data_IF_716546506539
#
_entry.id   IF_716546506539
#
_cell.length_a   1.000
_cell.length_b   1.000
_cell.length_c   1.000
_cell.angle_alpha   90.00
_cell.angle_beta   90.00
_cell.angle_gamma   90.00
#
_symmetry.space_group_name_H-M   'P 1'
#
loop_
_entity.id
_entity.type
_entity.pdbx_description
1 polymer ?
#
# COMPACT_ATOMS: atom_id res chain seq x y z
N UNK A 1 7.75 -3.68 -16.27
CA UNK A 1 7.52 -3.76 -14.97
C UNK A 1 7.90 -2.10 -14.91
N UNK A 2 7.00 -1.42 -14.07
CA UNK A 2 7.84 -0.50 -14.03
C UNK A 2 8.28 -0.09 -12.45
N UNK A 3 9.46 0.25 -12.37
CA UNK A 3 10.66 0.27 -10.88
C UNK A 3 11.03 1.66 -10.92
N UNK A 4 10.54 2.38 -9.75
CA UNK A 4 11.57 3.93 -9.00
C UNK A 4 11.95 3.57 -8.27
N UNK A 5 12.98 3.86 -8.58
CA UNK A 5 14.46 4.14 -7.05
C UNK A 5 14.05 5.94 -6.80
N UNK A 6 14.59 6.05 -5.44
CA UNK A 6 14.42 7.24 -4.72
C UNK A 6 14.88 8.56 -6.02
N UNK A 7 15.73 8.29 -6.84
CA UNK A 7 16.66 9.40 -7.96
C UNK A 7 15.40 9.60 -8.90
N UNK A 8 14.22 8.39 -8.95
CA UNK A 8 13.54 8.34 -10.16
C UNK A 8 12.04 9.20 -10.07
N UNK A 9 12.05 9.69 -8.40
CA UNK A 9 10.96 10.31 -7.79
C UNK A 9 11.36 11.81 -7.69
N UNK A 10 10.02 12.61 -8.46
CA UNK A 10 10.53 13.66 -8.59
C UNK A 10 10.14 14.85 -6.99
N UNK A 11 9.18 14.30 -6.69
CA UNK A 11 8.22 14.68 -5.44
C UNK A 11 7.29 13.81 -4.93
N UNK A 12 6.92 13.57 -3.59
CA UNK A 12 6.20 13.04 -2.90
C UNK A 12 5.15 14.20 -2.18
N UNK A 13 3.92 14.42 -2.00
CA UNK A 13 2.94 15.38 -1.24
C UNK A 13 1.82 14.37 -0.39
N UNK A 14 1.88 14.77 1.02
CA UNK A 14 0.75 14.69 1.42
C UNK A 14 0.13 15.44 1.96
N UNK A 15 -1.16 15.73 1.65
CA UNK A 15 -2.37 17.10 1.79
C UNK A 15 -3.78 16.37 2.24
N UNK A 16 -4.36 17.35 2.74
CA UNK A 16 -5.50 17.72 2.71
C UNK A 16 -6.75 18.47 1.96
N UNK A 17 -6.93 18.30 1.18
CA UNK A 17 -7.18 19.22 0.48
C UNK A 17 -8.37 20.36 0.77
N UNK A 18 -8.78 21.27 0.67
CA UNK A 18 -9.30 22.14 0.98
C UNK A 18 -10.84 21.73 0.65
N UNK A 19 -11.33 21.72 1.98
CA UNK A 19 -13.10 21.30 2.16
C UNK A 19 -12.95 19.57 2.12
N UNK A 20 -12.36 18.68 2.32
CA UNK A 20 -11.70 17.42 2.29
C UNK A 20 -11.73 16.87 4.04
N UNK A 21 -12.19 15.97 4.33
CA UNK A 21 -11.80 15.16 5.65
C UNK A 21 -10.52 14.31 5.89
N UNK A 22 -10.18 13.94 4.49
CA UNK A 22 -8.96 12.59 4.31
C UNK A 22 -7.86 12.84 3.60
N UNK A 23 -6.60 12.81 4.11
CA UNK A 23 -5.58 12.80 3.00
C UNK A 23 -5.24 12.53 1.84
N UNK A 24 -4.31 13.14 1.08
CA UNK A 24 -4.33 12.51 -0.61
C UNK A 24 -2.57 11.94 -0.41
N UNK A 25 -1.90 11.05 -0.20
CA UNK A 25 -0.60 11.52 -1.32
C UNK A 25 -0.40 10.82 -2.11
N UNK A 26 0.11 11.70 -2.77
CA UNK A 26 0.86 12.36 -4.24
C UNK A 26 2.25 11.67 -4.35
N UNK A 27 2.62 11.29 -5.82
CA UNK A 27 3.73 10.72 -5.74
C UNK A 27 3.98 11.19 -7.18
N UNK A 28 4.94 12.27 -7.76
CA UNK A 28 5.30 12.64 -9.30
C UNK A 28 6.39 12.03 -9.68
N UNK A 29 6.37 11.84 -10.72
CA UNK A 29 7.08 11.04 -11.54
C UNK A 29 7.72 11.81 -12.38
N UNK A 30 8.17 11.72 -13.63
CA UNK A 30 8.83 12.08 -14.96
C UNK A 30 7.55 12.21 -15.68
N UNK A 31 6.71 11.22 -15.84
CA UNK A 31 5.92 10.54 -16.87
C UNK A 31 4.69 10.56 -16.12
N UNK A 32 4.21 10.63 -15.17
CA UNK A 32 3.01 10.63 -14.52
C UNK A 32 2.83 10.89 -13.08
N UNK A 33 1.37 10.99 -12.69
CA UNK A 33 1.25 11.85 -11.48
C UNK A 33 0.40 10.11 -10.94
N UNK A 34 0.91 10.16 -9.31
CA UNK A 34 0.05 8.59 -8.57
C UNK A 34 -0.75 9.75 -7.43
N UNK A 35 -1.98 9.46 -7.54
CA UNK A 35 -2.56 10.06 -6.38
C UNK A 35 -3.76 8.35 -5.05
N UNK A 36 -2.81 8.48 -4.37
CA UNK A 36 -3.90 7.64 -3.74
C UNK A 36 -4.50 8.19 -2.33
N UNK A 37 -5.96 7.07 -2.00
CA UNK A 37 -6.34 7.45 -0.99
C UNK A 37 -5.53 7.67 0.51
N UNK A 38 -6.31 8.09 1.26
CA UNK A 38 -5.69 8.01 2.80
C UNK A 38 -5.86 6.00 3.39
N UNK A 39 -6.76 5.98 2.90
CA UNK A 39 -6.74 4.08 3.40
C UNK A 39 -5.76 3.08 2.28
N UNK A 40 -5.37 3.79 1.46
CA UNK A 40 -4.43 2.81 0.58
C UNK A 40 -3.25 3.61 0.79
N UNK A 41 -2.53 4.76 1.60
CA UNK A 41 -1.12 5.19 1.95
C UNK A 41 -1.13 4.18 3.23
N UNK A 42 -2.56 4.06 4.17
CA UNK A 42 -2.06 3.47 5.37
C UNK A 42 -1.84 1.89 5.08
N UNK A 43 -2.51 1.64 4.11
CA UNK A 43 -2.15 0.24 3.75
C UNK A 43 -0.92 -0.63 3.38
N UNK A 44 0.10 0.98 2.43
CA UNK A 44 1.33 1.14 2.29
C UNK A 44 2.17 0.77 3.44
N UNK A 45 1.85 1.51 4.38
CA UNK A 45 2.65 1.52 5.36
C UNK A 45 2.40 0.61 6.41
N UNK A 46 1.53 0.33 6.56
CA UNK A 46 1.04 -1.02 7.50
C UNK A 46 1.77 -1.99 6.96
N UNK A 47 2.32 -2.07 5.11
CA UNK A 47 2.70 -3.27 4.73
C UNK A 47 3.95 -3.40 5.23
N UNK A 48 4.46 -2.33 5.02
CA UNK A 48 6.35 -1.50 5.21
C UNK A 48 6.33 -2.03 6.51
N UNK A 49 5.59 -1.20 7.26
CA UNK A 49 6.07 -1.25 8.81
C UNK A 49 5.96 -2.96 9.44
N UNK A 50 4.57 -4.04 8.91
CA UNK A 50 4.61 -5.16 9.46
C UNK A 50 5.71 -6.03 9.19
N UNK A 51 6.74 -5.60 8.09
CA UNK A 51 7.75 -6.17 7.61
C UNK A 51 8.98 -6.10 8.14
N UNK A 52 9.35 -4.76 8.32
CA UNK A 52 10.58 -3.97 8.68
C UNK A 52 10.52 -4.30 10.08
N UNK A 53 9.57 -3.94 11.22
CA UNK A 53 9.72 -4.48 12.51
C UNK A 53 9.63 -5.43 13.04
N UNK A 54 9.11 -6.87 12.54
CA UNK A 54 8.59 -7.97 12.97
C UNK A 54 10.16 -9.08 12.61
N UNK A 55 10.48 -9.47 13.68
CA UNK A 55 11.82 -9.73 13.62
C UNK A 55 12.02 -11.21 12.97
N UNK A 56 10.87 -12.15 12.47
CA UNK A 56 10.78 -13.11 11.81
C UNK A 56 10.31 -12.92 10.38
N UNK A 57 9.23 -11.88 9.82
CA UNK A 57 8.24 -11.79 9.17
C UNK A 57 9.29 -11.58 7.96
N UNK A 58 9.19 -11.72 6.60
CA UNK A 58 9.98 -11.53 5.73
C UNK A 58 9.22 -11.41 4.72
N UNK A 59 7.82 -11.71 4.73
CA UNK A 59 6.52 -10.37 3.49
C UNK A 59 5.43 -10.30 3.93
N UNK A 60 4.46 -9.84 3.14
CA UNK A 60 3.36 -9.57 3.88
C UNK A 60 2.28 -9.31 2.25
N UNK A 61 0.75 -9.71 2.21
CA UNK A 61 0.06 -9.29 1.22
C UNK A 61 -1.19 -8.84 1.33
N UNK A 62 -1.01 -7.69 0.98
CA UNK A 62 -2.71 -7.34 1.11
C UNK A 62 -3.74 -7.02 -0.16
N UNK A 63 -4.52 -7.68 0.34
CA UNK A 63 -5.40 -8.12 -1.11
C UNK A 63 -6.70 -7.41 -0.62
N UNK A 64 -7.20 -6.81 -1.88
CA UNK A 64 -8.61 -5.60 -1.83
C UNK A 64 -9.70 -6.86 -1.55
N UNK A 65 -10.22 -6.33 -0.50
CA UNK A 65 -11.16 -6.76 -0.35
C UNK A 65 -12.57 -6.17 0.04
N UNK A 66 -14.11 -6.26 -0.55
CA UNK A 66 -14.99 -5.59 -0.07
C UNK A 66 -15.74 -6.06 0.89
N UNK A 67 -15.89 -5.50 2.34
CA UNK A 67 -16.74 -5.50 3.15
C UNK A 67 -18.32 -5.20 3.31
N UNK A 68 -19.80 -6.07 3.61
CA UNK A 68 -20.36 -5.48 4.06
C UNK A 68 -20.46 -4.30 4.79
N UNK A 69 -21.20 -3.49 5.33
CA UNK A 69 -21.26 -2.10 6.62
C UNK A 69 -21.59 -2.91 8.04
N UNK A 70 -22.01 -3.64 7.93
CA UNK A 70 -22.23 -5.14 9.18
C UNK A 70 -21.10 -6.21 9.53
N UNK A 71 -19.65 -6.29 8.39
CA UNK A 71 -18.54 -6.74 9.07
C UNK A 71 -17.62 -5.63 9.04
N UNK A 72 -17.65 -4.45 9.22
CA UNK A 72 -16.67 -3.73 9.49
C UNK A 72 -16.88 -2.43 10.12
N UNK A 73 -15.88 -1.90 11.28
CA UNK A 73 -16.48 -0.91 12.00
C UNK A 73 -16.80 0.17 11.34
N UNK A 74 -18.11 1.11 11.94
CA UNK A 74 -18.37 1.91 11.65
C UNK A 74 -16.83 3.20 11.10
N UNK A 75 -17.26 4.01 9.82
CA UNK A 75 -16.26 5.30 9.41
C UNK A 75 -15.08 4.48 8.65
N UNK A 76 -15.12 3.48 8.69
CA UNK A 76 -14.09 2.68 7.80
C UNK A 76 -14.83 2.55 6.51
N UNK A 77 -14.27 2.37 5.15
CA UNK A 77 -14.63 2.09 3.56
C UNK A 77 -14.77 0.72 4.12
N UNK A 78 -15.89 0.53 2.77
CA UNK A 78 -15.76 -0.96 2.49
C UNK A 78 -14.94 -2.13 2.02
N UNK A 79 -13.79 -0.99 0.57
CA UNK A 79 -12.47 -1.34 0.28
C UNK A 79 -12.19 -1.32 1.42
N UNK A 80 -11.47 -2.44 1.77
CA UNK A 80 -10.49 -2.71 2.45
C UNK A 80 -9.08 -3.07 1.91
N UNK A 81 -7.69 -3.26 2.27
CA UNK A 81 -6.76 -3.96 1.86
C UNK A 81 -6.23 -4.72 3.18
N UNK A 82 -6.46 -6.18 2.87
CA UNK A 82 -6.37 -6.97 4.33
C UNK A 82 -5.75 -7.94 3.81
N UNK A 83 -4.85 -8.63 5.08
CA UNK A 83 -3.70 -9.94 5.02
C UNK A 83 -4.54 -10.88 4.43
N UNK A 84 -3.71 -11.86 3.49
CA UNK A 84 -4.29 -12.96 2.55
C UNK A 84 -3.70 -14.11 2.88
N UNK A 85 -3.80 -14.97 3.00
CA UNK A 85 -3.58 -16.19 3.74
C UNK A 85 -2.09 -16.25 3.25
N UNK A 86 -1.34 -15.94 2.19
CA UNK A 86 -0.49 -16.47 1.25
C UNK A 86 1.18 -16.36 2.50
N UNK A 87 2.01 -17.42 2.33
CA UNK A 87 2.74 -17.72 3.38
C UNK A 87 4.16 -16.96 2.70
N UNK A 88 5.34 -16.43 3.50
CA UNK A 88 6.60 -15.69 3.14
C UNK A 88 7.12 -17.03 1.99
N UNK A 89 6.97 -17.90 1.95
CA UNK A 89 7.52 -18.68 1.11
C UNK A 89 6.81 -18.48 -0.12
N UNK A 90 5.57 -18.59 -0.15
CA UNK A 90 4.47 -18.43 -1.94
C UNK A 90 4.96 -17.20 -2.21
N UNK A 91 5.34 -15.87 -1.60
CA UNK A 91 5.32 -14.57 -1.75
C UNK A 91 6.64 -14.53 -2.36
N UNK A 92 7.72 -14.83 -1.73
CA UNK A 92 8.90 -15.15 -1.99
C UNK A 92 9.31 -15.93 -3.57
N UNK A 93 8.77 -16.73 -3.64
CA UNK A 93 8.15 -17.27 -5.06
C UNK A 93 7.89 -16.40 -5.93
N UNK A 94 6.53 -15.91 -5.88
CA UNK A 94 5.97 -15.32 -6.90
C UNK A 94 6.45 -13.95 -6.93
N UNK A 95 7.57 -13.61 -6.12
CA UNK A 95 7.88 -11.99 -6.01
C UNK A 95 9.67 -11.41 -6.39
N UNK A 96 10.37 -12.44 -5.52
CA UNK A 96 11.13 -12.79 -5.83
C UNK A 96 12.27 -13.37 -7.12
N UNK A 97 11.44 -13.41 -8.23
CA UNK A 97 11.98 -13.99 -9.53
C UNK A 97 11.86 -12.85 -10.10
N UNK A 98 10.62 -12.23 -9.83
CA UNK A 98 10.30 -10.45 -10.66
C UNK A 98 10.81 -9.57 -10.11
N UNK A 99 12.13 -9.76 -8.88
CA UNK A 99 12.47 -8.48 -8.46
C UNK A 99 14.30 -8.40 -8.55
N UNK A 100 14.85 -10.09 -9.15
CA UNK A 100 16.16 -10.56 -9.23
C UNK A 100 16.45 -10.14 -10.83
N UNK A 101 15.54 -9.86 -11.62
CA UNK A 101 15.39 -9.56 -12.83
C UNK A 101 15.62 -8.11 -13.40
#
# INVERSE_FOLDING_TARGET
MLRYRNCDIERIVAIIPRGHRHMRMIIELPDQILVFSEATTAAIARAYISVVTHPQRRSIELVMRKFKPEEIKPAYSECQLIESSATDEELQQEWGDFIDK
#
